data_IF_145712160139
#
_entry.id   IF_145712160139
#
_cell.length_a   1.000
_cell.length_b   1.000
_cell.length_c   1.000
_cell.angle_alpha   90.00
_cell.angle_beta   90.00
_cell.angle_gamma   90.00
#
_symmetry.space_group_name_H-M   'P 1'
#
loop_
_entity.id
_entity.type
_entity.pdbx_description
1 polymer ?
#
# COMPACT_ATOMS: atom_id res chain seq x y z
N UNK A 1 -10.17 -19.54 -2.22
CA UNK A 1 -9.54 -18.06 -1.45
C UNK A 1 -9.96 -18.74 0.15
N UNK A 2 -9.79 -17.52 1.25
CA UNK A 2 -9.72 -18.14 2.08
C UNK A 2 -10.83 -17.95 2.46
N UNK A 3 -11.41 -16.44 3.02
CA UNK A 3 -12.74 -15.96 2.63
C UNK A 3 -13.45 -16.43 2.56
N UNK A 4 -13.71 -17.33 1.51
CA UNK A 4 -14.85 -18.83 0.85
C UNK A 4 -14.95 -19.67 2.02
N UNK A 5 -13.95 -20.12 2.51
CA UNK A 5 -13.87 -21.23 3.66
C UNK A 5 -14.26 -20.86 4.79
N UNK A 6 -14.78 -19.41 5.26
CA UNK A 6 -15.28 -18.82 6.48
C UNK A 6 -14.12 -18.23 7.27
N UNK A 7 -12.76 -18.27 6.77
CA UNK A 7 -11.65 -17.24 7.58
C UNK A 7 -11.71 -15.80 6.92
N UNK A 8 -11.49 -15.11 8.04
CA UNK A 8 -11.81 -13.67 8.25
C UNK A 8 -10.33 -12.84 7.79
N UNK A 9 -10.32 -12.72 6.65
CA UNK A 9 -9.04 -12.36 5.76
C UNK A 9 -8.88 -11.04 5.35
N UNK A 10 -7.95 -9.99 5.26
CA UNK A 10 -7.82 -8.75 4.70
C UNK A 10 -6.20 -8.85 4.04
N UNK A 11 -5.97 -8.23 2.86
CA UNK A 11 -4.60 -8.57 2.04
C UNK A 11 -3.63 -7.48 2.53
N UNK A 12 -2.27 -7.79 2.60
CA UNK A 12 -1.71 -6.34 3.41
C UNK A 12 -0.69 -6.38 2.12
N UNK A 13 0.31 -5.55 1.87
CA UNK A 13 1.43 -5.49 1.00
C UNK A 13 1.91 -3.79 1.35
N UNK A 14 2.83 -4.33 2.43
CA UNK A 14 4.03 -3.17 2.58
C UNK A 14 4.06 -1.98 2.25
N UNK A 15 4.50 -3.09 0.54
CA UNK A 15 4.55 -2.08 -0.49
C UNK A 15 4.35 -2.46 -1.63
N UNK A 16 4.17 -1.98 -2.95
CA UNK A 16 3.65 -2.03 -4.31
C UNK A 16 4.89 -0.71 -5.13
N UNK A 17 4.33 -1.97 -6.25
CA UNK A 17 5.49 -0.41 -7.17
C UNK A 17 4.25 -0.49 -8.11
N UNK A 18 3.77 -0.17 -8.65
CA UNK A 18 2.62 -0.07 -9.71
C UNK A 18 1.93 1.44 -10.33
N UNK A 19 2.37 1.81 -11.69
CA UNK A 19 1.35 3.06 -11.68
C UNK A 19 -0.30 2.77 -12.29
N UNK A 20 -0.47 1.52 -12.05
CA UNK A 20 -2.06 1.59 -12.04
C UNK A 20 -2.45 1.79 -10.61
N UNK A 21 -3.03 2.64 -10.60
CA UNK A 21 -4.10 2.93 -9.14
C UNK A 21 -4.97 3.24 -9.26
N UNK A 22 -5.56 3.17 -7.72
CA UNK A 22 -7.15 3.69 -8.07
C UNK A 22 -7.51 4.35 -6.65
N UNK A 23 -8.68 4.74 -6.35
CA UNK A 23 -9.13 5.46 -5.59
C UNK A 23 -9.68 4.48 -4.55
N UNK A 24 -9.49 4.52 -3.15
CA UNK A 24 -9.73 3.56 -1.74
C UNK A 24 -10.17 4.51 -0.76
N UNK A 25 -10.71 3.90 0.38
CA UNK A 25 -10.69 4.72 1.41
C UNK A 25 -9.49 5.11 2.08
N UNK A 26 -8.86 6.75 2.34
CA UNK A 26 -7.87 7.15 2.96
C UNK A 26 -6.85 7.37 1.43
N UNK A 27 -7.41 7.00 0.36
CA UNK A 27 -6.81 7.75 -0.75
C UNK A 27 -6.48 6.88 -1.77
N UNK A 28 -5.04 7.04 -2.61
CA UNK A 28 -4.51 6.31 -3.99
C UNK A 28 -3.84 5.18 -3.25
N UNK A 29 -4.53 4.05 -4.32
CA UNK A 29 -4.14 2.81 -3.66
C UNK A 29 -3.33 1.75 -4.83
N UNK A 30 -2.75 0.59 -4.44
CA UNK A 30 -2.72 0.04 -6.43
C UNK A 30 -3.30 -0.96 -6.85
N UNK A 31 -3.76 -0.76 -7.91
CA UNK A 31 -5.38 -1.27 -8.03
C UNK A 31 -5.35 -3.03 -7.92
N UNK A 32 -4.41 -3.85 -8.12
CA UNK A 32 -4.26 -4.98 -7.70
C UNK A 32 -4.75 -5.06 -6.14
N UNK A 33 -4.29 -4.68 -5.13
CA UNK A 33 -4.70 -4.61 -3.74
C UNK A 33 -5.98 -4.20 -3.55
N UNK A 34 -6.85 -3.13 -4.41
CA UNK A 34 -8.13 -3.02 -4.42
C UNK A 34 -9.01 -4.34 -4.56
N UNK A 35 -8.71 -5.11 -5.66
CA UNK A 35 -9.57 -6.32 -6.55
C UNK A 35 -8.77 -7.43 -5.17
N UNK A 36 -7.43 -7.86 -4.36
CA UNK A 36 -7.66 -8.40 -3.58
C UNK A 36 -8.38 -8.33 -2.34
N UNK A 37 -8.97 -6.97 -1.77
CA UNK A 37 -9.92 -6.56 -1.00
C UNK A 37 -11.01 -6.89 -1.45
N UNK A 38 -11.73 -6.80 -2.58
CA UNK A 38 -12.88 -7.19 -3.24
C UNK A 38 -13.07 -8.15 -2.90
N UNK A 39 -11.80 -9.27 -3.38
CA UNK A 39 -12.06 -10.64 -3.07
C UNK A 39 -12.26 -11.55 -1.74
N UNK A 40 -11.72 -10.74 -1.07
CA UNK A 40 -11.40 -11.32 0.73
C UNK A 40 -12.72 -10.60 1.00
N UNK A 41 -13.55 -9.88 0.21
CA UNK A 41 -14.77 -9.36 0.58
C UNK A 41 -14.77 -7.79 1.90
N UNK A 42 -13.71 -7.44 1.55
CA UNK A 42 -13.56 -6.32 2.80
C UNK A 42 -13.40 -5.28 2.31
N UNK A 43 -13.76 -4.07 2.87
CA UNK A 43 -13.52 -2.50 1.98
C UNK A 43 -12.40 -2.04 1.55
N UNK A 44 -11.79 -1.66 0.69
CA UNK A 44 -10.47 -1.48 0.41
C UNK A 44 -9.74 -0.36 0.65
N UNK A 45 -8.72 -0.81 1.19
CA UNK A 45 -8.10 0.98 2.67
C UNK A 45 -6.79 0.74 2.41
N UNK A 46 -6.40 1.87 2.20
CA UNK A 46 -4.96 2.11 1.84
C UNK A 46 -3.80 1.56 3.10
N UNK A 47 -4.38 1.13 4.46
CA UNK A 47 -3.13 0.43 5.04
C UNK A 47 -3.20 -0.72 4.79
N UNK A 48 -3.92 -1.73 3.49
CA UNK A 48 -3.58 -2.45 3.00
C UNK A 48 -2.36 -2.33 2.13
N UNK A 49 -2.04 -1.40 1.30
CA UNK A 49 -1.07 -0.94 0.79
C UNK A 49 -0.59 0.25 1.18
N UNK A 50 0.22 0.39 2.48
CA UNK A 50 0.76 2.18 3.10
C UNK A 50 1.55 2.58 1.75
N UNK A 51 2.33 1.57 1.32
CA UNK A 51 3.40 2.15 0.43
C UNK A 51 3.21 1.77 -1.00
N UNK A 52 3.22 2.89 -1.45
CA UNK A 52 2.87 2.55 -3.48
C UNK A 52 3.64 3.38 -4.15
N UNK A 53 4.95 3.12 -4.67
CA UNK A 53 5.75 3.31 -5.69
C UNK A 53 5.25 3.78 -7.17
N UNK A 54 5.39 4.72 -7.67
CA UNK A 54 5.23 4.93 -8.85
C UNK A 54 6.09 4.80 -9.91
N UNK A 55 6.85 4.02 -10.53
CA UNK A 55 8.19 4.27 -11.43
C UNK A 55 8.19 5.63 -12.07
N UNK A 56 9.21 6.49 -12.12
CA UNK A 56 9.21 7.25 -13.06
C UNK A 56 10.65 6.92 -14.28
N UNK A 57 10.90 8.04 -14.80
CA UNK A 57 12.41 7.77 -15.47
C UNK A 57 13.58 7.97 -14.49
N UNK A 58 14.93 7.76 -14.70
CA UNK A 58 16.17 8.04 -14.27
C UNK A 58 16.20 7.62 -12.72
N UNK A 59 15.82 6.33 -12.51
CA UNK A 59 15.76 5.41 -11.38
C UNK A 59 15.10 5.71 -10.40
N UNK A 60 13.89 6.44 -10.35
CA UNK A 60 13.42 7.26 -9.47
C UNK A 60 11.67 6.78 -9.15
N UNK A 61 11.23 6.79 -8.32
CA UNK A 61 9.87 6.59 -7.82
C UNK A 61 9.15 7.46 -7.47
N UNK A 62 7.51 8.12 -7.64
CA UNK A 62 7.04 8.77 -6.72
C UNK A 62 6.70 7.66 -5.98
N UNK A 63 6.36 8.27 -4.10
CA UNK A 63 5.71 7.91 -3.41
C UNK A 63 4.51 8.31 -3.03
N UNK A 64 3.81 7.21 -2.90
CA UNK A 64 2.23 7.29 -2.39
C UNK A 64 2.35 6.99 -1.12
N UNK A 65 2.09 7.73 0.09
CA UNK A 65 2.17 7.04 1.62
C UNK A 65 0.65 7.47 2.31
N UNK A 66 -0.03 6.15 2.57
CA UNK A 66 -1.04 6.65 2.94
C UNK A 66 -1.79 7.08 1.80
N UNK A 67 -1.97 6.80 1.19
CA UNK A 67 -3.07 7.18 -0.01
C UNK A 67 -2.51 8.68 -0.62
N UNK A 68 -1.47 9.03 0.03
CA UNK A 68 -1.17 10.54 -0.38
C UNK A 68 0.25 10.38 -1.29
N UNK A 69 0.33 11.43 -1.99
CA UNK A 69 1.49 12.00 -2.37
C UNK A 69 2.65 12.40 -1.60
N UNK A 70 3.66 11.28 -1.33
CA UNK A 70 4.60 11.84 0.00
C UNK A 70 5.66 12.65 -0.61
N UNK A 71 6.64 12.34 -1.84
CA UNK A 71 8.03 12.50 -2.92
C UNK A 71 8.10 11.64 -3.38
N UNK A 72 9.87 11.55 -3.52
CA UNK A 72 10.19 10.96 -4.49
C UNK A 72 11.20 9.95 -3.63
N UNK A 73 11.36 8.69 -4.53
CA UNK A 73 12.33 8.08 -4.13
C UNK A 73 13.88 7.64 -5.47
N UNK A 74 14.81 7.84 -4.55
CA UNK A 74 16.72 7.08 -5.58
C UNK A 74 16.94 6.66 -4.58
N UNK A 75 18.26 6.19 -5.48
CA UNK A 75 19.88 5.58 -4.40
C UNK A 75 19.97 6.78 -3.43
N UNK A 76 19.90 8.13 -3.30
CA UNK A 76 20.60 8.95 -2.52
C UNK A 76 19.65 9.16 -1.45
N UNK A 77 18.36 8.75 -1.59
CA UNK A 77 17.30 9.39 -0.56
C UNK A 77 16.89 8.18 0.28
N UNK A 78 17.10 6.92 -0.53
CA UNK A 78 16.46 5.63 0.05
C UNK A 78 16.47 5.23 1.78
N UNK A 79 18.41 5.40 2.01
CA UNK A 79 18.29 4.95 3.02
C UNK A 79 17.18 5.56 4.47
N UNK A 80 17.24 7.18 4.19
CA UNK A 80 16.60 7.74 5.22
C UNK A 80 15.10 7.69 5.03
N UNK A 81 14.04 7.75 3.65
CA UNK A 81 13.41 7.35 3.63
C UNK A 81 12.38 5.94 4.52
N UNK A 82 13.41 4.83 3.76
CA UNK A 82 13.16 3.50 4.42
C UNK A 82 12.63 3.82 5.91
N UNK A 83 13.81 4.47 6.61
CA UNK A 83 13.01 4.29 8.05
C UNK A 83 11.53 4.65 8.43
N UNK A 84 11.33 6.38 7.79
CA UNK A 84 10.12 6.80 7.65
C UNK A 84 9.23 6.14 7.51
N UNK A 85 9.39 5.71 6.18
CA UNK A 85 8.20 4.00 5.37
C UNK A 85 7.94 3.09 6.63
N UNK A 86 8.97 2.50 7.20
CA UNK A 86 9.12 1.74 7.87
C UNK A 86 7.75 2.13 9.23
N UNK A 87 7.62 3.34 9.49
CA UNK A 87 6.60 3.15 10.49
C UNK A 87 5.27 3.27 10.57
N UNK A 88 4.97 3.74 9.14
CA UNK A 88 3.46 3.96 8.74
C UNK A 88 3.39 2.28 8.13
N UNK A 89 4.21 1.61 7.49
CA UNK A 89 4.08 0.03 7.37
C UNK A 89 3.91 -0.62 8.28
N UNK A 90 4.45 -0.68 10.03
CA UNK A 90 3.51 -0.98 10.92
C UNK A 90 2.43 -0.41 11.34
N UNK A 91 2.51 0.48 11.54
CA UNK A 91 0.78 1.47 12.15
C UNK A 91 0.17 0.68 10.78
N UNK A 92 -0.04 0.49 9.95
CA UNK A 92 -0.86 0.39 9.11
C UNK A 92 -0.99 -1.56 8.63
N UNK A 93 -0.08 -2.27 9.29
CA UNK A 93 -0.25 -3.50 9.82
C UNK A 93 -1.08 -3.78 10.87
N UNK A 94 -0.92 -3.23 12.08
CA UNK A 94 -1.31 -2.87 12.99
C UNK A 94 -3.00 -2.60 13.04
N UNK A 95 -3.10 -1.84 12.36
CA UNK A 95 -4.83 -1.44 11.54
C UNK A 95 -5.57 -2.37 10.31
N UNK A 96 -4.72 -3.11 9.96
CA UNK A 96 -5.20 -4.07 9.28
C UNK A 96 -5.57 -5.34 9.79
N UNK A 97 -4.90 -5.48 11.39
CA UNK A 97 -5.29 -6.81 12.34
C UNK A 97 -6.50 -6.77 12.86
N UNK A 98 -6.62 -5.40 12.76
CA UNK A 98 -8.07 -5.44 13.42
C UNK A 98 -9.27 -5.56 12.65
N UNK A 99 -9.49 -5.72 11.70
CA UNK A 99 -10.26 -5.90 10.09
C UNK A 99 -11.01 -7.15 9.85
#
# INVERSE_FOLDING_TARGET
>A
MLSRRGYRVAPFNAQNMSNNAGTAAGGEMGRAQIVQAEAAGVVPHTDMNPVLLKPEADRRSQVILDGRVHGHIDAVNWRDLKRTLWRHVRDAYEACGAV
#
